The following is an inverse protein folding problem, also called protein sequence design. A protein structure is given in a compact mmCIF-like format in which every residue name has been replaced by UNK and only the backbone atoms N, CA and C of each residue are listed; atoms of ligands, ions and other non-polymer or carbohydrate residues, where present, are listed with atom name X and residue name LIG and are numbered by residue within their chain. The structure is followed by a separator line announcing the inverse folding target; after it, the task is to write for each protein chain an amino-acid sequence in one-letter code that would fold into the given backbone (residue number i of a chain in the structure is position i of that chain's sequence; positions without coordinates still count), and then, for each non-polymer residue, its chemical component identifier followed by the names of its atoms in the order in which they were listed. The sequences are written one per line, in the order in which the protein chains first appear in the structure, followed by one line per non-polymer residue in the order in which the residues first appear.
data_IF_875727601348
#
_entry.id   IF_875727601348
#
_cell.length_a   1.000
_cell.length_b   1.000
_cell.length_c   1.000
_cell.angle_alpha   90.00
_cell.angle_beta   90.00
_cell.angle_gamma   90.00
#
_symmetry.space_group_name_H-M   'P 1'
#
loop_
_entity.id
_entity.type
_entity.pdbx_description
1 polymer ?
#
# COMPACT_ATOMS: atom_id res chain seq x y z
N UNK A 1 26.77 -22.71 8.76
CA UNK A 1 26.98 -21.05 9.50
C UNK A 1 26.28 -20.64 10.03
N UNK A 2 26.81 -19.25 10.73
CA UNK A 2 26.34 -19.36 12.39
C UNK A 2 25.20 -18.65 12.00
N UNK A 3 23.95 -18.96 12.96
CA UNK A 3 22.89 -18.20 12.70
C UNK A 3 23.45 -16.09 13.42
N UNK A 4 23.76 -15.74 12.44
CA UNK A 4 24.00 -14.74 12.79
C UNK A 4 22.38 -14.25 13.14
N UNK A 5 22.12 -13.55 14.07
CA UNK A 5 20.75 -13.33 14.33
C UNK A 5 21.00 -12.26 13.58
N UNK A 6 19.93 -11.63 12.90
CA UNK A 6 20.15 -10.31 12.09
C UNK A 6 19.06 -9.70 12.81
N UNK A 7 19.25 -8.30 13.08
CA UNK A 7 18.59 -7.74 14.35
C UNK A 7 16.75 -7.18 14.00
N UNK A 8 16.40 -6.76 14.92
CA UNK A 8 14.72 -7.00 14.65
C UNK A 8 14.61 -6.19 13.39
N UNK A 9 13.86 -6.84 12.38
CA UNK A 9 13.65 -6.09 11.33
C UNK A 9 13.49 -4.85 11.63
N UNK A 10 12.45 -4.67 12.43
CA UNK A 10 11.58 -2.92 12.47
C UNK A 10 12.65 -2.19 13.13
N UNK A 11 13.83 -2.57 13.70
CA UNK A 11 15.03 -2.29 14.95
C UNK A 11 15.85 -1.28 13.81
N UNK A 12 16.07 -2.05 12.61
CA UNK A 12 17.19 -0.98 11.44
C UNK A 12 16.40 -0.09 10.57
N UNK A 13 14.85 -0.26 9.62
CA UNK A 13 14.19 0.45 9.74
C UNK A 13 14.22 1.27 10.48
N UNK A 14 13.56 1.31 11.64
CA UNK A 14 13.29 2.45 12.63
C UNK A 14 12.26 3.52 12.21
N UNK A 15 12.08 4.59 12.47
CA UNK A 15 11.09 5.82 11.81
C UNK A 15 10.93 5.24 10.35
N UNK A 16 11.13 4.83 9.31
CA UNK A 16 11.11 4.18 8.15
C UNK A 16 10.46 3.08 8.31
N UNK A 17 10.10 2.26 8.99
CA UNK A 17 9.14 0.80 9.47
C UNK A 17 8.13 1.09 8.86
N UNK A 18 7.27 2.30 8.68
CA UNK A 18 6.04 2.45 8.17
C UNK A 18 6.10 2.12 6.75
N UNK A 19 7.00 2.53 6.01
CA UNK A 19 7.16 2.23 4.57
C UNK A 19 7.67 0.70 4.38
N UNK A 20 7.61 -0.04 5.39
CA UNK A 20 7.25 -1.53 5.06
C UNK A 20 6.48 -2.12 5.21
N UNK A 21 5.06 -1.75 5.58
CA UNK A 21 4.31 -2.63 5.70
C UNK A 21 3.48 -3.85 4.73
N UNK A 22 3.81 -5.14 5.29
CA UNK A 22 3.24 -6.09 4.41
C UNK A 22 4.69 -6.72 4.48
N UNK A 23 5.89 -6.28 5.18
CA UNK A 23 7.21 -7.05 5.82
C UNK A 23 7.10 -7.10 6.51
N UNK A 24 7.19 -8.42 7.55
CA UNK A 24 7.56 -8.14 9.13
C UNK A 24 8.45 -8.96 9.57
N UNK A 25 9.27 -9.40 8.74
CA UNK A 25 10.62 -10.09 8.87
C UNK A 25 11.53 -10.29 7.70
N UNK A 26 12.77 -10.71 8.36
CA UNK A 26 13.91 -11.18 7.31
C UNK A 26 13.65 -12.06 6.25
N UNK A 27 12.92 -13.46 6.48
CA UNK A 27 12.60 -14.25 6.18
C UNK A 27 11.49 -14.24 4.92
N UNK A 28 10.73 -12.62 4.88
CA UNK A 28 9.69 -12.25 4.00
C UNK A 28 10.78 -11.60 2.84
N UNK A 29 11.72 -11.16 2.88
CA UNK A 29 12.41 -10.30 1.47
C UNK A 29 12.84 -11.05 0.79
N UNK A 30 13.39 -12.22 0.62
CA UNK A 30 13.75 -12.95 -0.42
C UNK A 30 12.60 -13.14 -1.77
N UNK A 31 11.44 -13.16 -1.06
CA UNK A 31 9.93 -12.80 -1.73
C UNK A 31 9.39 -11.91 -2.53
N UNK A 32 10.71 -10.68 -1.75
CA UNK A 32 10.16 -9.26 -2.83
C UNK A 32 11.00 -9.18 -4.01
N UNK A 33 11.75 -10.06 -4.30
CA UNK A 33 12.62 -9.92 -5.75
C UNK A 33 14.17 -8.91 -5.33
N UNK A 34 14.59 -8.73 -6.74
CA UNK A 34 16.03 -8.10 -6.81
C UNK A 34 15.82 -6.36 -6.64
N UNK A 35 14.73 -6.21 -7.33
CA UNK A 35 14.30 -4.74 -7.55
C UNK A 35 14.50 -4.05 -5.92
N UNK A 36 13.52 -5.04 -5.46
CA UNK A 36 13.17 -4.62 -4.06
C UNK A 36 14.45 -4.27 -2.85
N UNK A 37 14.63 -5.55 -3.25
CA UNK A 37 15.77 -5.66 -2.07
C UNK A 37 16.96 -4.97 -2.52
N UNK A 38 17.38 -4.51 -3.55
CA UNK A 38 18.50 -3.03 -3.97
C UNK A 38 18.05 -1.55 -3.50
N UNK A 39 16.37 -1.69 -3.39
CA UNK A 39 15.95 -0.55 -2.75
C UNK A 39 15.60 -0.27 -1.07
N UNK A 40 15.46 -1.31 -0.27
CA UNK A 40 15.76 -1.52 0.85
C UNK A 40 17.22 -1.46 0.81
N UNK A 41 17.96 -1.93 0.44
CA UNK A 41 19.71 -1.82 0.70
C UNK A 41 20.35 -0.24 0.03
N UNK A 42 19.43 0.14 -0.57
CA UNK A 42 19.65 2.06 -0.82
C UNK A 42 19.41 2.12 0.96
N UNK A 43 17.94 2.47 0.93
CA UNK A 43 17.45 3.10 2.69
C UNK A 43 18.53 3.08 3.88
N UNK A 44 19.06 1.73 3.83
CA UNK A 44 19.29 1.22 4.84
C UNK A 44 20.61 1.86 4.54
N UNK A 45 21.96 1.99 3.31
CA UNK A 45 22.52 3.28 3.28
C UNK A 45 22.69 4.21 3.93
N UNK A 46 21.52 5.03 3.25
CA UNK A 46 21.46 6.38 3.41
C UNK A 46 20.79 6.43 5.14
N UNK A 47 20.57 5.63 5.79
CA UNK A 47 20.48 5.35 7.07
C UNK A 47 22.26 4.94 7.99
N UNK A 48 22.51 4.32 7.40
CA UNK A 48 23.96 3.91 7.84
C UNK A 48 24.95 5.60 7.77
N UNK A 49 24.27 6.56 6.30
CA UNK A 49 25.55 7.95 6.42
C UNK A 49 24.80 8.65 7.47
N UNK A 50 23.77 8.41 7.71
CA UNK A 50 22.95 9.45 8.73
C UNK A 50 23.78 8.96 10.20
N UNK A 51 23.54 7.85 10.78
CA UNK A 51 24.42 7.11 11.50
C UNK A 51 25.40 7.68 11.98
N UNK A 52 26.20 7.76 10.87
CA UNK A 52 28.27 7.95 10.94
C UNK A 52 27.88 9.61 10.98
N UNK A 53 27.17 10.53 10.73
CA UNK A 53 27.17 11.41 11.01
C UNK A 53 26.46 12.31 12.19
N UNK A 54 25.59 11.87 12.69
CA UNK A 54 24.66 11.86 13.96
C UNK A 54 25.43 10.82 15.13
N UNK A 55 25.55 9.84 15.36
CA UNK A 55 25.83 9.02 16.25
C UNK A 55 26.94 8.24 16.57
N UNK A 56 27.37 8.20 17.87
CA UNK A 56 28.98 7.94 18.28
C UNK A 56 28.41 5.99 18.32
N UNK A 57 26.97 5.64 18.33
CA UNK A 57 26.99 4.23 18.53
C UNK A 57 27.54 3.10 17.38
N UNK A 58 28.53 2.32 17.92
CA UNK A 58 29.00 1.16 16.57
C UNK A 58 28.49 0.32 16.85
N UNK A 59 27.46 0.01 17.94
CA UNK A 59 26.20 -1.09 17.83
C UNK A 59 25.01 -1.05 16.72
N UNK A 60 24.76 0.22 16.53
CA UNK A 60 23.55 0.48 15.69
C UNK A 60 24.20 0.73 14.23
N UNK A 61 25.36 1.02 14.24
CA UNK A 61 25.95 0.57 12.65
C UNK A 61 26.32 -0.36 12.26
N UNK A 62 26.46 -1.43 13.34
CA UNK A 62 27.30 -2.92 12.84
C UNK A 62 25.47 -3.63 12.74
N UNK A 63 24.64 -3.58 13.61
CA UNK A 63 23.31 -3.91 13.01
C UNK A 63 22.78 -3.22 11.65
N UNK A 64 22.55 -1.95 11.37
CA UNK A 64 22.58 -1.97 9.93
C UNK A 64 23.22 -2.46 8.82
N UNK A 65 24.74 -2.35 9.31
CA UNK A 65 25.62 -3.16 8.18
C UNK A 65 25.53 -4.58 8.14
N UNK A 66 24.63 -5.51 8.53
CA UNK A 66 24.45 -6.66 9.20
C UNK A 66 23.08 -6.99 8.09
N UNK A 67 22.53 -6.30 8.25
CA UNK A 67 21.03 -6.08 7.25
C UNK A 67 21.38 -5.94 6.25
N UNK A 68 22.49 -4.70 5.39
CA UNK A 68 23.11 -4.37 4.14
C UNK A 68 23.88 -5.83 3.82
N UNK A 69 24.32 -6.15 4.39
CA UNK A 69 25.17 -7.62 3.87
C UNK A 69 24.12 -8.45 3.63
N UNK A 70 23.37 -9.04 4.43
CA UNK A 70 21.79 -9.69 4.20
C UNK A 70 21.33 -9.88 2.52
N UNK A 71 21.07 -8.61 2.70
CA UNK A 71 20.37 -7.96 1.81
C UNK A 71 21.23 -7.90 0.47
N UNK A 72 22.74 -7.77 0.25
CA UNK A 72 23.22 -8.09 -0.75
C UNK A 72 23.35 -8.96 -0.86
N UNK A 73 24.04 -10.34 -0.15
CA UNK A 73 24.22 -11.37 -0.59
C UNK A 73 22.88 -12.27 -1.28
N UNK A 74 21.46 -11.84 -0.67
CA UNK A 74 19.85 -12.09 -0.94
C UNK A 74 20.04 -11.92 -2.44
N UNK A 75 20.51 -10.50 -2.93
CA UNK A 75 20.59 -10.25 -4.18
C UNK A 75 21.61 -10.91 -5.29
N UNK A 76 22.46 -10.95 -4.24
CA UNK A 76 23.41 -12.05 -5.62
C UNK A 76 23.12 -13.58 -6.03
N UNK A 77 22.19 -14.19 -4.96
CA UNK A 77 21.94 -15.25 -4.82
C UNK A 77 20.28 -15.32 -5.46
N UNK A 78 19.88 -14.13 -5.86
CA UNK A 78 18.19 -14.19 -6.68
C UNK A 78 19.06 -14.74 -7.70
N UNK A 79 18.01 -15.41 -8.85
CA UNK A 79 17.50 -16.19 -9.63
C UNK A 79 16.87 -15.14 -10.71
N UNK A 80 15.94 -14.23 -10.11
CA UNK A 80 14.67 -13.65 -10.54
C UNK A 80 14.74 -12.09 -10.73
N UNK A 81 14.46 -11.51 -11.84
CA UNK A 81 14.55 -10.01 -12.00
C UNK A 81 12.93 -9.55 -11.36
N UNK A 82 12.16 -9.27 -9.92
CA UNK A 82 10.94 -9.17 -10.28
C UNK A 82 11.11 -8.02 -9.95
N UNK A 83 9.97 -7.36 -10.48
CA UNK A 83 9.61 -6.25 -10.99
C UNK A 83 9.01 -5.16 -9.37
N UNK A 84 9.95 -3.91 -9.66
CA UNK A 84 9.72 -2.99 -7.98
C UNK A 84 8.27 -2.72 -7.66
N UNK A 85 7.87 -2.62 -6.59
CA UNK A 85 6.82 -2.15 -5.40
C UNK A 85 6.51 -0.94 -5.70
N UNK A 86 5.06 -0.85 -5.70
CA UNK A 86 4.33 0.33 -5.88
C UNK A 86 3.53 0.34 -4.57
N UNK A 87 3.84 0.70 -2.97
CA UNK A 87 2.54 1.98 -2.67
C UNK A 87 3.35 1.74 -1.04
N UNK A 88 3.61 3.10 -1.03
CA UNK A 88 3.89 3.78 -0.15
C UNK A 88 3.27 5.21 -0.58
N UNK A 89 1.65 5.29 -0.44
CA UNK A 89 0.74 6.51 -1.00
C UNK A 89 0.70 7.09 0.40
N UNK A 90 1.84 8.16 0.51
CA UNK A 90 1.68 9.51 1.50
C UNK A 90 0.97 10.25 1.79
N UNK A 91 1.14 10.61 0.04
CA UNK A 91 0.17 11.95 -0.32
C UNK A 91 -0.38 11.51 -1.60
N UNK A 92 -0.58 11.06 -2.26
CA UNK A 92 -1.02 10.79 -3.68
C UNK A 92 -2.31 10.95 -4.39
N UNK A 93 -3.30 11.57 -3.43
CA UNK A 93 -4.56 11.83 -3.63
C UNK A 93 -4.82 13.27 -3.64
N UNK A 94 -4.77 14.26 -4.12
CA UNK A 94 -5.07 16.01 -4.45
C UNK A 94 -6.69 15.79 -4.75
N UNK A 95 -7.53 17.47 -4.35
CA UNK A 95 -8.40 17.73 -4.39
C UNK A 95 -8.67 18.30 -6.05
N UNK A 96 -9.47 17.33 -7.04
CA UNK A 96 -9.81 17.36 -8.19
C UNK A 96 -9.33 16.38 -8.84
N UNK A 97 -8.66 15.52 -8.23
CA UNK A 97 -7.74 14.38 -8.93
C UNK A 97 -9.33 13.30 -9.45
N UNK A 98 -9.37 12.67 -10.42
CA UNK A 98 -10.18 11.89 -11.02
C UNK A 98 -9.78 9.95 -10.56
N UNK A 99 -10.70 9.29 -9.50
CA UNK A 99 -10.25 8.24 -9.80
C UNK A 99 -11.31 7.42 -9.67
N UNK A 100 -10.74 6.06 -9.73
CA UNK A 100 -11.87 5.07 -9.47
C UNK A 100 -11.66 4.42 -8.37
N UNK A 101 -12.97 3.76 -8.32
CA UNK A 101 -13.50 3.14 -6.83
C UNK A 101 -14.08 1.96 -6.97
N UNK A 102 -13.72 0.91 -6.33
CA UNK A 102 -14.50 -0.03 -6.13
C UNK A 102 -15.42 -0.33 -4.68
N UNK A 103 -16.66 -0.38 -5.33
CA UNK A 103 -18.07 -0.75 -4.24
C UNK A 103 -18.37 -2.00 -4.33
N UNK A 104 -17.85 -2.81 -5.70
CA UNK A 104 -18.81 -4.20 -5.98
C UNK A 104 -19.11 -5.21 -5.07
N UNK A 105 -18.18 -4.75 -3.38
CA UNK A 105 -18.30 -6.11 -2.69
C UNK A 105 -18.49 -5.61 -1.47
N UNK A 106 -19.05 -4.14 -1.73
CA UNK A 106 -19.63 -3.38 -0.60
C UNK A 106 -20.64 -3.23 -0.35
N UNK A 107 -22.37 -3.90 0.80
CA UNK A 107 -23.03 -4.16 1.02
C UNK A 107 -23.81 -2.57 0.78
N UNK A 108 -24.77 -2.95 0.49
CA UNK A 108 -25.75 -2.00 -0.25
C UNK A 108 -25.04 -0.89 -1.19
N UNK A 109 -24.41 -1.34 -1.77
CA UNK A 109 -23.73 -0.46 -3.46
C UNK A 109 -25.22 -0.26 -3.91
N UNK A 110 -25.36 1.06 -4.55
CA UNK A 110 -26.30 0.86 -5.67
C UNK A 110 -25.18 1.40 -6.87
N UNK A 111 -23.70 1.48 -7.07
CA UNK A 111 -23.17 2.04 -8.11
C UNK A 111 -23.08 0.56 -9.43
N UNK A 112 -23.68 1.04 -10.40
CA UNK A 112 -23.79 0.20 -11.51
C UNK A 112 -22.29 -0.48 -12.08
N UNK A 113 -22.43 -1.94 -12.00
CA UNK A 113 -21.16 -2.50 -12.02
C UNK A 113 -20.35 -2.25 -11.00
N UNK A 114 -20.47 -1.93 -10.06
CA UNK A 114 -19.48 -1.92 -9.02
C UNK A 114 -18.44 -0.62 -8.85
N UNK A 115 -18.10 -0.66 -10.12
CA UNK A 115 -17.26 0.45 -10.32
C UNK A 115 -17.54 2.02 -10.63
N UNK A 116 -17.18 3.16 -9.83
CA UNK A 116 -17.31 3.84 -9.79
C UNK A 116 -16.29 4.88 -10.42
N UNK A 117 -16.49 6.37 -11.36
CA UNK A 117 -15.22 7.50 -10.95
C UNK A 117 -16.44 8.66 -10.84
N UNK A 118 -14.97 8.69 -10.02
CA UNK A 118 -15.65 9.84 -8.82
C UNK A 118 -14.38 11.05 -9.14
N UNK A 119 -14.72 12.23 -8.35
CA UNK A 119 -13.42 13.36 -7.83
C UNK A 119 -13.67 13.71 -7.13
N UNK A 120 -12.36 13.53 -6.65
CA UNK A 120 -12.29 14.10 -4.97
C UNK A 120 -12.51 15.81 -4.73
N UNK A 121 -13.67 15.75 -3.78
CA UNK A 121 -13.55 17.14 -3.55
C UNK A 121 -13.27 17.86 -2.08
N UNK A 122 -13.11 16.74 -1.07
CA UNK A 122 -12.61 17.73 -0.28
C UNK A 122 -11.26 16.02 0.27
N UNK A 123 -10.34 17.11 1.24
CA UNK A 123 -9.41 16.27 2.16
C UNK A 123 -9.25 17.10 3.45
N UNK A 124 -9.22 16.23 4.62
CA UNK A 124 -9.68 16.81 5.90
C UNK A 124 -9.14 15.88 7.07
N UNK A 125 -8.59 16.20 8.24
CA UNK A 125 -7.98 15.33 8.88
C UNK A 125 -8.60 15.08 9.83
N UNK A 126 -9.11 13.83 9.88
CA UNK A 126 -10.03 12.96 10.96
C UNK A 126 -9.39 12.58 11.87
N UNK A 127 -10.37 11.91 13.06
CA UNK A 127 -9.61 11.63 14.28
C UNK A 127 -9.99 10.06 14.50
N UNK A 128 -9.88 8.99 15.17
CA UNK A 128 -10.70 7.68 15.36
C UNK A 128 -10.37 7.39 16.13
N UNK A 129 -10.90 7.27 17.64
CA UNK A 129 -10.45 7.08 19.07
C UNK A 129 -10.28 5.26 18.93
N UNK A 130 -11.05 4.58 18.41
CA UNK A 130 -10.81 2.94 18.33
C UNK A 130 -9.18 2.72 17.72
N UNK A 131 -8.73 3.81 16.83
CA UNK A 131 -7.14 3.19 15.85
C UNK A 131 -6.29 4.25 16.60
N UNK A 132 -6.69 4.55 18.29
CA UNK A 132 -5.45 5.41 18.93
C UNK A 132 -5.03 3.97 19.72
N UNK A 133 -3.52 4.08 19.79
CA UNK A 133 -2.92 3.24 20.34
C UNK A 133 -2.17 3.39 21.66
N UNK A 134 -2.22 4.62 21.46
CA UNK A 134 -2.00 5.49 22.69
C UNK A 134 -0.39 6.48 22.02
N UNK A 135 0.55 6.43 21.23
CA UNK A 135 1.21 7.24 20.64
C UNK A 135 0.79 8.41 20.37
N UNK A 136 2.10 9.23 20.02
CA UNK A 136 1.62 11.03 19.79
C UNK A 136 0.57 10.73 18.18
N UNK A 137 -0.07 11.19 18.30
CA UNK A 137 -0.94 11.34 16.76
C UNK A 137 -1.78 9.86 16.11
N UNK A 138 -1.58 9.15 17.29
CA UNK A 138 -2.10 7.49 17.37
C UNK A 138 -3.92 8.14 16.85
N UNK A 139 -4.43 7.23 16.07
CA UNK A 139 -6.09 7.25 15.45
C UNK A 139 -6.17 8.46 14.86
N UNK A 140 -5.01 9.80 14.44
CA UNK A 140 -5.22 10.38 13.77
C UNK A 140 -5.15 9.69 12.08
N UNK A 141 -6.04 10.46 11.43
CA UNK A 141 -5.72 9.52 9.69
C UNK A 141 -6.42 11.06 8.38
N UNK A 142 -5.37 11.38 7.40
CA UNK A 142 -5.99 12.03 6.43
C UNK A 142 -7.40 11.02 5.85
N UNK A 143 -8.26 11.81 5.80
CA UNK A 143 -9.94 10.91 4.70
C UNK A 143 -9.66 11.90 3.40
N UNK A 144 -10.18 11.36 2.82
CA UNK A 144 -10.41 12.00 0.97
C UNK A 144 -11.84 11.92 1.07
N UNK A 145 -13.05 12.75 1.02
CA UNK A 145 -14.04 12.85 0.10
C UNK A 145 -14.36 12.80 -1.72
N UNK A 146 -14.58 11.69 -2.12
CA UNK A 146 -15.32 11.83 -3.82
C UNK A 146 -16.48 11.88 -3.93
N UNK A 147 -16.70 12.58 -4.93
CA UNK A 147 -18.11 12.80 -5.40
C UNK A 147 -18.03 12.10 -6.60
N UNK A 148 -19.29 11.25 -7.11
CA UNK A 148 -19.61 10.45 -8.44
C UNK A 148 -20.99 11.53 -8.48
N UNK A 149 -21.11 11.32 -10.17
CA UNK A 149 -22.17 11.75 -10.75
C UNK A 149 -23.71 11.27 -10.53
N UNK A 150 -22.96 9.75 -10.22
CA UNK A 150 -24.45 8.75 -9.81
C UNK A 150 -24.16 8.41 -8.33
N UNK A 151 -25.56 7.85 -7.90
CA UNK A 151 -25.64 7.31 -6.62
C UNK A 151 -24.80 5.80 -6.11
N UNK A 152 -23.97 6.63 -4.81
CA UNK A 152 -23.22 4.85 -4.41
C UNK A 152 -23.45 4.22 -3.70
N UNK A 153 -24.62 4.51 -3.09
CA UNK A 153 -25.58 4.16 -2.12
C UNK A 153 -27.05 5.01 -2.38
N UNK A 154 -28.02 4.24 -1.56
CA UNK A 154 -29.19 4.83 -1.19
C UNK A 154 -29.21 6.60 -0.87
N UNK A 155 -29.66 7.39 -1.73
CA UNK A 155 -29.04 9.00 -1.55
C UNK A 155 -28.29 9.73 -1.65
N UNK A 156 -27.28 8.65 -1.81
CA UNK A 156 -25.69 9.18 -1.56
C UNK A 156 -24.75 8.94 -2.51
N UNK A 157 -24.21 10.06 -3.29
CA UNK A 157 -23.12 10.38 -4.38
C UNK A 157 -21.69 10.44 -3.53
N UNK A 158 -21.58 10.44 -2.25
CA UNK A 158 -20.05 10.54 -2.07
C UNK A 158 -19.49 9.25 -1.52
N UNK A 159 -18.39 8.94 -1.18
CA UNK A 159 -17.47 7.68 -0.44
C UNK A 159 -16.52 8.50 0.17
N UNK A 160 -15.79 8.63 1.33
CA UNK A 160 -14.58 8.51 1.81
C UNK A 160 -14.01 7.33 2.47
N UNK A 161 -12.35 7.34 2.35
CA UNK A 161 -11.74 6.82 2.16
C UNK A 161 -10.22 7.34 3.04
N UNK A 162 -9.54 6.35 3.64
CA UNK A 162 -7.64 6.97 3.65
C UNK A 162 -7.09 6.16 2.59
N UNK A 163 -6.02 7.17 2.59
CA UNK A 163 -4.82 7.00 1.74
C UNK A 163 -4.21 5.80 1.39
N UNK A 164 -4.68 4.92 2.20
CA UNK A 164 -4.04 3.55 2.43
C UNK A 164 -5.21 2.64 1.92
N UNK A 165 -6.54 2.89 1.02
CA UNK A 165 -7.36 1.99 0.77
C UNK A 165 -7.35 1.30 -0.37
N UNK A 166 -6.89 0.30 -0.67
CA UNK A 166 -6.40 -0.46 -2.23
C UNK A 166 -7.85 -0.25 -2.95
N UNK A 167 -8.72 0.07 -2.87
CA UNK A 167 -9.69 -0.06 -3.01
C UNK A 167 -9.90 1.43 -4.32
N UNK A 168 -9.41 1.92 -3.49
CA UNK A 168 -9.49 3.29 -4.86
C UNK A 168 -8.09 3.76 -5.35
N UNK A 169 -8.07 3.93 -7.11
CA UNK A 169 -6.93 4.09 -7.86
C UNK A 169 -7.17 5.47 -8.52
N UNK A 170 -6.17 6.37 -8.64
CA UNK A 170 -6.11 7.64 -9.86
C UNK A 170 -6.65 6.82 -10.82
N UNK A 171 -7.04 8.26 -11.77
CA UNK A 171 -7.25 8.02 -12.92
C UNK A 171 -6.35 7.27 -14.00
N UNK A 172 -5.40 8.14 -14.04
CA UNK A 172 -3.74 7.22 -14.91
C UNK A 172 -2.94 5.89 -14.19
N UNK A 173 -3.21 5.64 -12.75
CA UNK A 173 -2.75 4.59 -12.27
C UNK A 173 -3.70 3.23 -13.33
N UNK A 174 -5.05 3.56 -12.48
CA UNK A 174 -6.42 2.77 -13.55
C UNK A 174 -5.71 2.54 -14.99
N UNK A 175 -5.42 3.86 -15.59
CA UNK A 175 -5.42 3.50 -17.32
C UNK A 175 -3.84 2.59 -17.18
N UNK A 176 -2.90 2.74 -16.22
CA UNK A 176 -1.63 2.02 -16.39
C UNK A 176 -1.96 0.14 -16.34
N UNK A 177 -2.90 0.32 -15.30
CA UNK A 177 -3.20 -1.40 -14.97
C UNK A 177 -4.22 -1.63 -15.84
N UNK A 178 -5.06 -1.33 -16.30
CA UNK A 178 -5.54 -1.96 -17.63
C UNK A 178 -4.70 -2.07 -18.54
N UNK A 179 -3.60 -1.31 -18.90
CA UNK A 179 -2.66 -1.74 -20.06
C UNK A 179 -1.86 -2.89 -19.95
N UNK A 180 -1.58 -2.85 -18.40
CA UNK A 180 -0.76 -4.09 -17.84
C UNK A 180 -1.28 -5.86 -17.64
N UNK A 181 -2.52 -5.61 -18.03
CA UNK A 181 -3.36 -6.73 -18.21
C UNK A 181 -2.93 -7.97 -19.09
N UNK A 182 -2.32 -7.15 -20.63
CA UNK A 182 -2.26 -7.79 -21.47
C UNK A 182 -0.96 -7.68 -21.58
N UNK A 183 0.12 -6.58 -20.87
CA UNK A 183 1.51 -6.26 -21.97
C UNK A 183 2.54 -6.60 -20.85
N UNK A 184 1.88 -7.00 -19.78
CA UNK A 184 2.13 -7.66 -18.11
C UNK A 184 1.73 -8.21 -16.92
N UNK A 185 1.37 -9.43 -17.17
CA UNK A 185 0.47 -9.80 -16.68
C UNK A 185 1.07 -10.32 -14.91
N UNK A 186 2.09 -10.28 -15.15
CA UNK A 186 3.10 -11.01 -14.09
C UNK A 186 3.16 -9.28 -12.86
N UNK A 187 3.46 -8.66 -13.43
CA UNK A 187 3.37 -6.88 -12.42
C UNK A 187 2.24 -7.16 -12.27
N UNK A 188 0.90 -7.44 -12.80
CA UNK A 188 -0.42 -7.30 -12.38
C UNK A 188 -0.60 -7.84 -11.16
N UNK A 189 -0.30 -9.22 -11.37
CA UNK A 189 -0.16 -10.12 -10.54
C UNK A 189 0.32 -9.63 -9.04
N UNK A 190 1.64 -9.10 -9.08
CA UNK A 190 1.81 -9.20 -7.73
C UNK A 190 1.80 -7.77 -7.32
N UNK A 191 0.77 -6.69 -8.53
CA UNK A 191 0.06 -5.58 -7.73
C UNK A 191 -1.13 -5.82 -7.01
N UNK A 192 -1.76 -6.74 -7.58
CA UNK A 192 -3.05 -7.31 -6.81
C UNK A 192 -2.91 -8.24 -5.96
N UNK A 193 -1.43 -8.92 -5.36
CA UNK A 193 -1.44 -9.35 -4.34
C UNK A 193 -0.85 -8.55 -3.36
N UNK A 194 -0.77 -7.44 -3.25
CA UNK A 194 -0.29 -6.32 -2.57
C UNK A 194 -1.37 -5.59 -1.95
N UNK A 195 -2.45 -4.93 -3.49
CA UNK A 195 -3.73 -4.77 -2.95
C UNK A 195 -4.45 -5.66 -1.85
N UNK A 196 -4.49 -7.15 -1.54
CA UNK A 196 -4.97 -7.43 -0.47
C UNK A 196 -4.62 -6.76 0.96
N UNK A 197 -5.75 -6.67 1.36
CA UNK A 197 -5.75 -5.89 3.10
C UNK A 197 -7.01 -6.28 3.17
N UNK A 198 -7.07 -7.22 4.09
CA UNK A 198 -8.37 -7.60 5.08
C UNK A 198 -8.94 -6.68 5.69
N UNK A 199 -8.54 -5.38 6.06
CA UNK A 199 -9.23 -3.90 6.76
C UNK A 199 -10.57 -4.14 5.55
N UNK A 200 -11.64 -3.76 6.37
CA UNK A 200 -12.62 -2.65 6.05
C UNK A 200 -12.41 -1.74 5.57
N UNK A 201 -12.91 -0.98 4.50
CA UNK A 201 -12.74 0.53 4.12
C UNK A 201 -13.50 1.09 4.88
N UNK A 202 -12.74 2.38 4.61
CA UNK A 202 -13.22 3.69 5.77
C UNK A 202 -14.71 3.41 5.84
N UNK A 203 -15.92 3.78 4.21
CA UNK A 203 -16.58 3.44 4.04
C UNK A 203 -17.53 2.65 5.05
N UNK A 204 -17.23 1.61 4.75
CA UNK A 204 -17.86 0.48 5.03
C UNK A 204 -18.25 0.50 6.70
N UNK A 205 -17.08 1.01 7.26
CA UNK A 205 -17.29 1.31 9.00
C UNK A 205 -17.67 2.95 9.14
N UNK A 206 -17.79 3.98 8.35
CA UNK A 206 -18.34 4.83 8.82
C UNK A 206 -20.27 4.64 8.80
N UNK A 207 -20.50 3.46 8.69
CA UNK A 207 -21.84 3.25 7.59
C UNK A 207 -22.34 1.95 8.50
N UNK A 208 -21.49 1.46 9.12
CA UNK A 208 -21.95 -0.39 9.91
C UNK A 208 -22.09 -1.18 9.06
N UNK A 209 -21.32 -1.37 7.81
CA UNK A 209 -21.14 -2.63 6.79
C UNK A 209 -19.93 -2.98 6.77
N UNK A 210 -20.61 -4.12 5.88
CA UNK A 210 -19.02 -4.99 5.81
C UNK A 210 -18.75 -4.83 4.32
N UNK A 211 -17.99 -5.79 3.81
CA UNK A 211 -17.39 -5.86 2.47
C UNK A 211 -17.58 -7.84 2.40
N UNK A 212 -17.45 -8.22 1.48
CA UNK A 212 -17.90 -9.81 1.02
C UNK A 212 -16.55 -10.88 2.10
N UNK A 213 -15.63 -9.69 2.60
CA UNK A 213 -14.02 -10.33 2.71
C UNK A 213 -13.31 -11.19 1.92
N UNK A 214 -14.00 -11.67 0.91
CA UNK A 214 -13.49 -12.04 0.10
C UNK A 214 -11.95 -11.98 -0.90
N UNK A 215 -11.09 -12.53 -1.20
CA UNK A 215 -9.79 -11.95 -1.69
C UNK A 215 -10.11 -11.19 -3.00
N UNK A 216 -10.39 -10.05 -2.95
CA UNK A 216 -10.32 -9.03 -4.64
C UNK A 216 -9.65 -9.42 -5.50
N UNK A 217 -10.36 -10.46 -6.32
CA UNK A 217 -9.82 -10.39 -7.49
C UNK A 217 -9.24 -9.77 -8.87
N UNK A 218 -8.44 -9.08 -8.43
CA UNK A 218 -8.31 -7.47 -8.83
C UNK A 218 -7.80 -7.81 -10.53
N UNK A 219 -7.34 -8.60 -10.94
CA UNK A 219 -6.96 -9.24 -12.23
C UNK A 219 -8.23 -9.64 -13.16
N UNK A 220 -9.20 -9.91 -12.65
CA UNK A 220 -10.57 -10.50 -12.87
C UNK A 220 -11.35 -8.88 -13.24
N UNK A 221 -11.35 -8.22 -11.61
CA UNK A 221 -11.47 -7.37 -11.88
C UNK A 221 -11.41 -6.10 -12.87
N UNK A 222 -10.04 -5.46 -12.77
CA UNK A 222 -9.59 -4.98 -14.21
C UNK A 222 -10.02 -5.49 -15.33
N UNK A 223 -10.24 -6.58 -15.69
CA UNK A 223 -10.47 -7.18 -17.21
C UNK A 223 -11.93 -6.91 -17.16
N UNK A 224 -12.44 -6.69 -16.22
CA UNK A 224 -13.75 -6.80 -16.45
C UNK A 224 -14.32 -4.96 -16.80
N UNK A 225 -13.28 -4.53 -16.30
CA UNK A 225 -13.54 -2.90 -16.64
C UNK A 225 -13.51 -2.32 -17.90
N UNK A 226 -12.72 -2.98 -18.59
CA UNK A 226 -12.23 -3.18 -20.13
C UNK A 226 -13.19 -3.13 -20.72
N UNK A 227 -14.28 -4.46 -20.61
CA UNK A 227 -15.63 -4.52 -20.88
C UNK A 227 -17.07 -3.81 -21.17
N UNK A 228 -16.67 -2.25 -20.16
CA UNK A 228 -17.64 -1.50 -19.79
C UNK A 228 -17.50 -0.39 -19.96
N UNK A 229 -16.20 0.09 -20.43
CA UNK A 229 -16.45 1.34 -21.08
C UNK A 229 -16.19 1.21 -22.67
#
# INVERSE_FOLDING_TARGET
MKANTLPPFESVFGAQTYRLRGIGSWEQVPLLGTGNMERLRALLRGAAMRLLGESESRDDLREVQSAITFLSESIASAMEDKPLLPRLRVESFRKGNAVHIYLGDSAGTVAPGGWVTATITEVDKAFRPDWNDGTENGGYFWRWTATAAVPLFPGQNTVRFSTSEPRVLLAGEFAYLQKAVSADPDFLEMYCANAWRTWEPLWCIERETHTSGEAMNMRRWISESVSRL
#
